data_IF_106680373054
#
_entry.id   IF_106680373054
#
_cell.length_a   1.000
_cell.length_b   1.000
_cell.length_c   1.000
_cell.angle_alpha   90.00
_cell.angle_beta   90.00
_cell.angle_gamma   90.00
#
_symmetry.space_group_name_H-M   'P 1'
#
loop_
_entity.id
_entity.type
_entity.pdbx_description
1 polymer ?
#
# COMPACT_ATOMS: atom_id res chain seq x y z
N UNK A 1 -7.40 19.01 13.54
CA UNK A 1 -6.78 17.52 13.54
C UNK A 1 -8.14 17.22 12.20
N UNK A 2 -6.88 16.91 11.39
CA UNK A 2 -7.71 16.42 10.11
C UNK A 2 -7.98 14.81 9.91
N UNK A 3 -8.88 14.14 9.60
CA UNK A 3 -9.24 12.72 9.39
C UNK A 3 -9.46 12.64 7.91
N UNK A 4 -8.40 11.79 7.39
CA UNK A 4 -8.89 11.53 5.97
C UNK A 4 -9.45 9.73 6.12
N UNK A 5 -9.89 9.60 4.74
CA UNK A 5 -10.81 8.24 4.97
C UNK A 5 -10.84 8.10 3.32
N UNK A 6 -9.98 6.62 2.95
CA UNK A 6 -9.62 6.37 1.36
C UNK A 6 -10.09 4.93 1.12
N UNK A 7 -10.08 4.61 0.17
CA UNK A 7 -9.63 3.03 -0.63
C UNK A 7 -8.67 3.28 -1.37
N UNK A 8 -7.57 2.03 -1.21
CA UNK A 8 -7.02 2.00 -2.41
C UNK A 8 -6.81 0.85 -3.46
N UNK A 9 -6.76 0.59 -4.05
CA UNK A 9 -7.00 -0.11 -5.41
C UNK A 9 -5.65 -0.62 -5.56
N UNK A 10 -5.49 -1.99 -5.54
CA UNK A 10 -4.17 -2.69 -5.66
C UNK A 10 -4.30 -3.74 -6.73
N UNK A 11 -3.54 -3.60 -7.58
CA UNK A 11 -3.46 -4.54 -9.33
C UNK A 11 -2.12 -5.32 -8.93
N UNK A 12 -2.16 -6.60 -8.96
CA UNK A 12 -0.73 -7.38 -9.53
C UNK A 12 -0.57 -8.27 -10.33
N UNK A 13 -2.19 -8.46 -11.22
CA UNK A 13 -2.29 -9.41 -12.09
C UNK A 13 -2.82 -8.66 -13.40
N UNK A 14 -3.23 -8.09 -13.63
CA UNK A 14 -4.14 -7.55 -14.74
C UNK A 14 -3.37 -6.49 -15.91
N UNK A 15 -3.57 -6.43 -17.33
CA UNK A 15 -2.71 -5.81 -18.12
C UNK A 15 -2.13 -4.89 -17.76
N UNK A 16 -2.46 -4.22 -16.45
CA UNK A 16 -1.74 -2.96 -16.27
C UNK A 16 -1.82 -3.19 -14.72
N UNK A 17 -0.64 -3.28 -14.45
CA UNK A 17 -0.60 -3.57 -12.73
C UNK A 17 -0.14 -2.59 -12.10
N UNK A 18 -1.08 -1.82 -11.01
CA UNK A 18 -0.40 -0.59 -9.94
C UNK A 18 0.10 -1.01 -9.07
N UNK A 19 0.33 -2.17 -8.75
CA UNK A 19 1.52 -2.62 -7.92
C UNK A 19 2.40 -4.04 -8.78
N UNK A 20 3.77 -3.23 -8.83
CA UNK A 20 4.40 -4.30 -10.19
C UNK A 20 5.77 -4.28 -9.05
N UNK A 21 6.09 -5.48 -9.11
CA UNK A 21 7.07 -6.47 -8.32
C UNK A 21 8.16 -6.20 -9.36
N UNK A 22 9.45 -5.05 -8.84
CA UNK A 22 10.70 -4.92 -9.56
C UNK A 22 11.47 -5.17 -9.51
N UNK A 23 11.62 -6.25 -8.57
CA UNK A 23 12.62 -6.38 -7.79
C UNK A 23 12.32 -7.92 -7.38
N UNK A 24 12.84 -8.77 -7.86
CA UNK A 24 12.45 -10.37 -7.02
C UNK A 24 13.37 -10.76 -5.77
N UNK A 25 13.20 -11.02 -4.78
CA UNK A 25 13.89 -11.12 -3.61
C UNK A 25 14.77 -12.72 -3.92
N UNK A 26 15.10 -12.73 -2.84
CA UNK A 26 15.57 -14.54 -2.34
C UNK A 26 14.70 -15.18 -1.13
N UNK A 27 14.36 -16.48 -2.09
CA UNK A 27 13.47 -17.90 -1.37
C UNK A 27 14.10 -18.34 0.22
N UNK A 28 13.27 -17.94 1.00
CA UNK A 28 13.71 -18.59 2.64
C UNK A 28 13.02 -19.83 2.96
N UNK A 29 12.20 -20.79 1.96
CA UNK A 29 12.21 -22.02 2.10
C UNK A 29 13.05 -22.45 1.62
N UNK A 30 13.36 -23.61 1.88
CA UNK A 30 14.22 -24.62 1.18
C UNK A 30 13.51 -25.41 0.22
N UNK A 31 14.47 -25.20 -0.89
CA UNK A 31 13.46 -25.52 -2.31
C UNK A 31 12.99 -26.80 -2.31
N UNK A 32 11.66 -26.86 -2.67
CA UNK A 32 11.03 -28.62 -3.23
C UNK A 32 11.96 -28.62 -3.87
N UNK A 33 12.39 -29.88 -4.38
CA UNK A 33 12.64 -30.15 -5.72
C UNK A 33 11.53 -30.57 -6.26
N UNK A 34 10.05 -30.35 -6.94
CA UNK A 34 10.02 -30.79 -8.48
C UNK A 34 9.07 -29.62 -8.80
N UNK A 35 8.98 -29.67 -9.95
CA UNK A 35 8.26 -28.94 -10.94
C UNK A 35 8.09 -27.48 -10.93
N UNK A 36 8.36 -26.59 -11.85
CA UNK A 36 8.30 -25.56 -12.97
C UNK A 36 6.30 -25.82 -12.57
N UNK A 37 5.69 -24.54 -12.68
CA UNK A 37 4.13 -23.97 -13.11
C UNK A 37 3.40 -23.84 -11.41
N UNK A 38 3.95 -22.86 -10.67
CA UNK A 38 3.00 -22.05 -9.78
C UNK A 38 3.48 -21.09 -10.02
N UNK A 39 2.36 -19.85 -10.81
CA UNK A 39 3.07 -18.92 -11.19
C UNK A 39 2.28 -17.79 -9.86
N UNK A 40 2.35 -18.20 -8.82
CA UNK A 40 1.95 -18.09 -7.46
C UNK A 40 3.03 -17.64 -6.31
N UNK A 41 4.59 -17.41 -6.91
CA UNK A 41 5.63 -17.67 -5.84
C UNK A 41 5.46 -16.65 -4.61
N UNK A 42 5.50 -17.37 -3.52
CA UNK A 42 5.51 -16.59 -2.47
C UNK A 42 6.42 -15.33 -2.27
N UNK A 43 5.59 -13.82 -1.82
CA UNK A 43 6.19 -13.03 -1.95
C UNK A 43 7.66 -13.23 -1.00
N UNK A 44 8.72 -13.30 -1.42
CA UNK A 44 10.30 -13.47 -0.85
C UNK A 44 10.97 -11.99 -0.24
N UNK A 45 11.76 -12.56 0.90
CA UNK A 45 12.66 -11.74 1.43
C UNK A 45 13.59 -10.80 0.28
N UNK A 46 13.37 -9.21 0.29
CA UNK A 46 14.09 -8.59 -0.71
C UNK A 46 12.91 -8.30 -1.91
N UNK A 47 11.63 -8.80 -1.81
CA UNK A 47 11.03 -8.24 -3.13
C UNK A 47 10.61 -6.70 -2.91
N UNK A 48 10.79 -5.82 -3.68
CA UNK A 48 10.86 -4.67 -4.04
C UNK A 48 9.44 -4.51 -4.84
N UNK A 49 7.98 -3.74 -4.42
CA UNK A 49 7.10 -3.81 -5.15
C UNK A 49 7.03 -2.14 -5.36
N UNK A 50 6.81 -1.51 -6.53
CA UNK A 50 6.54 -0.33 -6.72
C UNK A 50 5.06 -0.11 -7.01
N UNK A 51 4.58 1.08 -6.09
CA UNK A 51 2.93 0.98 -5.99
C UNK A 51 2.76 2.66 -6.94
N UNK A 52 1.46 2.38 -7.34
CA UNK A 52 0.87 3.59 -8.17
C UNK A 52 -0.53 3.55 -8.65
N UNK A 53 -1.27 3.29 -7.14
CA UNK A 53 -2.86 2.75 -6.91
C UNK A 53 -3.45 4.01 -6.60
N UNK A 54 -4.81 3.87 -7.53
CA UNK A 54 -6.08 4.40 -7.26
C UNK A 54 -6.67 4.92 -5.97
N UNK A 55 -6.71 5.67 -5.21
CA UNK A 55 -7.88 6.24 -4.02
C UNK A 55 -9.26 6.60 -4.03
N UNK A 56 -9.89 5.90 -4.02
CA UNK A 56 -11.64 6.13 -3.81
C UNK A 56 -12.14 7.00 -3.06
N UNK A 57 -13.35 7.47 -2.74
CA UNK A 57 -14.38 7.40 -1.71
C UNK A 57 -15.18 6.41 -0.98
N UNK A 58 -14.99 5.68 -1.88
CA UNK A 58 -15.56 3.84 -1.53
C UNK A 58 -14.99 2.70 -2.20
N UNK A 59 -15.00 1.48 -1.56
CA UNK A 59 -14.74 0.34 -2.06
C UNK A 59 -14.67 0.19 -2.96
N UNK A 60 -15.64 0.10 -3.95
CA UNK A 60 -16.44 -0.63 -5.51
C UNK A 60 -15.58 0.26 -6.48
N UNK A 61 -15.72 -0.14 -7.72
CA UNK A 61 -14.84 0.35 -9.24
C UNK A 61 -15.95 1.29 -9.79
N UNK A 62 -17.18 1.67 -9.27
CA UNK A 62 -17.91 2.46 -9.32
C UNK A 62 -17.77 3.92 -8.72
N UNK A 63 -17.07 3.97 -7.65
CA UNK A 63 -16.21 4.63 -6.49
C UNK A 63 -15.89 5.95 -7.39
N UNK A 64 -16.41 7.51 -6.55
CA UNK A 64 -15.21 8.36 -6.94
C UNK A 64 -13.34 8.26 -6.96
N UNK A 65 -12.92 8.10 -7.88
CA UNK A 65 -11.65 8.91 -8.27
C UNK A 65 -11.05 10.23 -7.14
N UNK A 66 -10.40 9.59 -6.08
CA UNK A 66 -9.77 11.27 -5.26
C UNK A 66 -8.53 11.09 -5.05
N UNK A 67 -7.77 10.52 -6.24
CA UNK A 67 -6.46 10.50 -5.19
C UNK A 67 -5.39 9.36 -6.05
N UNK A 68 -4.33 9.63 -5.74
CA UNK A 68 -3.52 8.38 -5.87
C UNK A 68 -2.74 8.03 -4.88
N UNK A 69 -2.01 6.72 -4.52
CA UNK A 69 -1.23 6.10 -4.02
C UNK A 69 0.04 6.28 -4.53
N UNK A 70 1.06 6.61 -4.30
CA UNK A 70 2.25 6.35 -5.00
C UNK A 70 3.48 6.37 -4.01
N UNK A 71 4.23 4.84 -4.23
CA UNK A 71 5.07 4.16 -3.33
C UNK A 71 6.00 3.57 -4.00
N UNK A 72 6.53 2.61 -2.59
CA UNK A 72 6.89 1.26 -2.80
C UNK A 72 6.96 0.58 -1.55
N UNK A 73 6.62 -0.52 -1.74
CA UNK A 73 6.98 -1.43 -0.52
C UNK A 73 8.75 -2.87 -0.66
N UNK A 74 8.91 -2.62 0.75
CA UNK A 74 10.08 -3.81 0.79
C UNK A 74 9.28 -4.61 1.71
N UNK A 75 9.57 -6.13 1.24
CA UNK A 75 9.70 -7.10 2.07
C UNK A 75 10.93 -7.68 2.45
N UNK A 76 11.09 -7.15 4.22
CA UNK A 76 12.17 -6.79 4.99
C UNK A 76 11.80 -8.32 6.01
N UNK A 77 11.19 -8.86 6.32
CA UNK A 77 11.16 -9.92 7.41
C UNK A 77 11.46 -11.27 6.67
N UNK A 78 12.65 -12.14 7.60
CA UNK A 78 12.96 -13.34 7.13
C UNK A 78 11.68 -14.60 7.59
N UNK A 79 11.12 -13.51 8.31
CA UNK A 79 9.85 -14.89 8.48
C UNK A 79 8.44 -13.82 8.39
N UNK A 80 7.41 -14.66 8.09
CA UNK A 80 5.90 -14.14 7.88
C UNK A 80 5.96 -12.78 6.68
N UNK A 81 4.58 -12.28 6.68
CA UNK A 81 4.13 -11.44 5.62
C UNK A 81 4.53 -9.99 6.00
N UNK A 82 5.70 -9.32 6.42
CA UNK A 82 5.93 -8.48 6.44
C UNK A 82 6.74 -7.40 5.59
N UNK A 83 6.13 -6.09 5.54
CA UNK A 83 6.85 -5.36 4.28
C UNK A 83 7.41 -3.95 4.88
N UNK A 84 8.46 -2.99 4.70
CA UNK A 84 8.98 -1.99 4.93
C UNK A 84 7.74 -1.17 3.72
N UNK A 85 7.14 -0.42 3.82
CA UNK A 85 6.05 0.83 3.03
C UNK A 85 6.31 2.38 3.36
N UNK A 86 6.96 2.28 2.09
CA UNK A 86 6.85 4.35 2.11
C UNK A 86 5.63 4.79 0.53
N UNK A 87 4.74 5.15 0.87
CA UNK A 87 3.53 5.76 0.92
C UNK A 87 3.05 7.31 0.27
N UNK A 88 3.32 8.16 -0.33
CA UNK A 88 2.70 9.11 -0.35
C UNK A 88 1.00 9.19 -0.91
N UNK A 89 0.12 9.77 -0.45
CA UNK A 89 -1.29 9.57 -0.65
C UNK A 89 -1.57 11.05 -1.40
N UNK A 90 -1.35 10.92 -2.76
CA UNK A 90 -1.73 12.41 -3.38
C UNK A 90 -3.30 12.72 -3.84
N UNK A 91 -3.53 13.82 -2.96
CA UNK A 91 -5.26 13.98 -2.99
C UNK A 91 -5.43 15.12 -4.61
N UNK A 92 -6.28 14.57 -5.17
CA UNK A 92 -6.54 14.96 -6.57
C UNK A 92 -7.70 15.81 -6.67
N UNK A 93 -8.82 15.34 -5.70
CA UNK A 93 -10.23 16.17 -5.48
C UNK A 93 -10.58 16.65 -4.49
N UNK A 94 -11.71 17.31 -4.43
CA UNK A 94 -11.86 18.11 -2.97
C UNK A 94 -11.18 18.93 -2.44
N UNK A 95 -11.79 19.44 -1.34
CA UNK A 95 -10.51 20.85 -0.90
C UNK A 95 -9.68 20.50 -0.20
N UNK A 96 -8.90 19.49 -0.54
CA UNK A 96 -7.09 18.81 -0.03
C UNK A 96 -6.78 18.46 -1.55
N UNK A 97 -6.93 18.83 -2.72
CA UNK A 97 -6.89 18.79 -3.96
C UNK A 97 -5.51 19.45 -4.42
N UNK A 98 -4.21 18.84 -4.39
CA UNK A 98 -3.08 18.74 -4.98
C UNK A 98 -2.41 18.70 -3.75
N UNK A 99 -3.03 18.55 -2.34
CA UNK A 99 -2.24 18.18 -1.44
C UNK A 99 -1.52 16.77 -1.15
N UNK A 100 -0.60 16.47 -0.65
CA UNK A 100 -0.37 15.32 0.05
C UNK A 100 -0.30 15.20 0.93
N UNK A 101 0.18 13.44 1.38
CA UNK A 101 0.34 12.87 2.76
C UNK A 101 1.50 11.78 2.75
N UNK A 102 2.80 11.98 3.49
CA UNK A 102 3.61 10.47 3.54
C UNK A 102 3.37 9.94 4.39
N UNK A 103 3.29 8.34 4.68
CA UNK A 103 3.24 7.73 5.49
C UNK A 103 4.53 6.37 5.27
N UNK A 104 4.91 6.58 6.40
CA UNK A 104 5.89 5.68 6.64
C UNK A 104 5.75 4.10 7.62
N UNK A 105 5.67 2.99 7.54
CA UNK A 105 5.29 1.97 8.13
C UNK A 105 6.03 0.40 8.05
N UNK A 106 6.19 -0.48 9.05
CA UNK A 106 6.54 -1.85 9.25
C UNK A 106 4.99 -2.40 8.98
N UNK A 107 4.15 -2.93 7.71
CA UNK A 107 3.11 -3.06 7.20
C UNK A 107 3.41 -4.85 7.65
N UNK A 108 2.45 -5.66 8.85
CA UNK A 108 2.39 -7.24 8.62
C UNK A 108 1.23 -7.29 8.18
N UNK A 109 0.97 -8.07 7.78
CA UNK A 109 -0.23 -8.33 6.67
C UNK A 109 -1.27 -9.50 7.54
N UNK A 110 -0.72 -10.10 8.62
CA UNK A 110 -1.60 -10.85 9.28
C UNK A 110 -1.66 -10.49 10.61
N UNK A 111 -1.84 -9.04 10.72
CA UNK A 111 -2.16 -8.00 11.38
C UNK A 111 -3.34 -7.24 10.71
N UNK A 112 -4.51 -7.64 12.06
CA UNK A 112 -5.78 -6.89 11.07
C UNK A 112 -6.04 -5.31 10.95
N UNK A 113 -5.17 -4.69 11.90
CA UNK A 113 -5.31 -2.98 11.46
C UNK A 113 -3.33 -2.91 11.48
N UNK A 114 -2.73 -2.33 10.57
CA UNK A 114 -1.72 -2.05 10.36
C UNK A 114 -1.50 0.00 10.52
N UNK A 115 -0.70 -0.12 11.24
CA UNK A 115 -0.22 1.39 11.39
C UNK A 115 0.98 2.25 10.83
N UNK A 116 1.19 2.90 10.29
CA UNK A 116 2.29 4.04 10.08
C UNK A 116 2.40 5.10 10.47
N UNK A 117 3.64 5.90 10.65
CA UNK A 117 3.44 7.08 11.21
C UNK A 117 3.57 8.14 9.54
N UNK A 118 3.14 9.25 10.36
CA UNK A 118 2.58 10.23 9.05
C UNK A 118 4.32 10.69 9.26
N UNK A 119 4.92 10.89 8.52
CA UNK A 119 6.36 11.86 8.66
C UNK A 119 6.00 13.39 8.04
N UNK A 120 4.80 13.77 7.18
CA UNK A 120 5.05 15.25 6.51
C UNK A 120 3.95 14.62 5.65
N UNK A 121 3.79 16.23 4.56
CA UNK A 121 2.70 16.49 3.78
C UNK A 121 3.31 17.88 3.11
N UNK A 122 2.32 18.05 1.88
CA UNK A 122 2.63 19.07 1.49
C UNK A 122 1.47 20.29 0.99
N UNK A 123 1.30 21.22 0.56
CA UNK A 123 0.88 22.60 0.89
C UNK A 123 -0.13 22.56 1.92
N UNK A 124 -1.52 21.92 2.43
CA UNK A 124 -2.50 22.38 3.10
C UNK A 124 -1.82 21.20 4.65
N UNK A 125 -1.02 20.02 3.98
CA UNK A 125 0.06 19.55 5.11
C UNK A 125 1.22 20.17 5.11
N UNK A 126 1.42 20.90 4.81
CA UNK A 126 2.89 21.73 5.21
C UNK A 126 2.63 21.28 6.88
N UNK A 127 4.37 20.64 7.49
CA UNK A 127 4.28 20.17 8.45
C UNK A 127 3.82 19.07 9.32
N UNK A 128 2.79 18.21 8.52
CA UNK A 128 1.70 17.78 9.05
C UNK A 128 2.42 16.27 9.45
N UNK A 129 2.01 15.92 10.87
CA UNK A 129 2.58 14.90 11.47
C UNK A 129 1.56 13.98 12.47
N UNK A 130 1.45 12.90 12.19
CA UNK A 130 0.03 11.77 13.31
C UNK A 130 0.59 10.61 12.06
N UNK A 131 -0.64 9.68 11.84
CA UNK A 131 -0.66 8.48 11.78
C UNK A 131 -1.75 7.31 10.54
N UNK A 132 -1.37 6.69 9.93
CA UNK A 132 -2.51 6.12 9.12
C UNK A 132 -2.31 4.89 9.35
N UNK A 133 -3.88 4.18 9.15
CA UNK A 133 -4.24 3.17 9.42
C UNK A 133 -4.41 2.24 8.22
N UNK A 134 -4.55 1.01 8.06
CA UNK A 134 -4.89 0.19 7.27
C UNK A 134 -5.35 -1.13 7.40
N UNK A 135 -6.35 -1.22 6.41
CA UNK A 135 -7.23 -2.62 6.62
C UNK A 135 -7.50 -3.36 5.30
N UNK A 136 -7.82 -4.86 4.83
CA UNK A 136 -7.87 -5.37 3.92
C UNK A 136 -9.63 -5.13 4.35
N UNK A 137 -10.21 -4.56 2.72
CA UNK A 137 -11.38 -4.77 2.54
C UNK A 137 -11.74 -5.91 1.98
N UNK A 138 -10.98 -6.12 0.73
CA UNK A 138 -11.11 -7.30 -0.32
C UNK A 138 -9.52 -7.46 -0.68
N UNK A 139 -8.93 -8.17 -0.01
CA UNK A 139 -7.47 -7.88 -0.55
C UNK A 139 -6.57 -9.37 -0.40
N UNK A 140 -6.31 -9.56 -1.76
CA UNK A 140 -5.57 -11.24 -2.13
C UNK A 140 -3.84 -11.05 -2.11
N UNK A 141 -3.49 -11.65 -1.31
CA UNK A 141 -1.76 -11.16 -1.38
C UNK A 141 -1.49 -11.34 -3.15
N UNK A 142 -1.98 -12.33 -3.74
CA UNK A 142 -1.32 -12.54 -4.89
C UNK A 142 -1.80 -11.82 -6.13
N UNK A 143 -3.30 -11.52 -5.88
CA UNK A 143 -4.11 -11.02 -7.26
C UNK A 143 -3.68 -9.05 -7.00
N UNK A 144 -3.89 -9.00 -5.05
CA UNK A 144 -4.23 -7.54 -4.70
C UNK A 144 -5.63 -7.36 -4.49
N UNK A 145 -6.22 -6.11 -4.33
CA UNK A 145 -7.65 -5.93 -4.35
C UNK A 145 -7.50 -4.75 -3.20
N UNK A 146 -8.85 -4.36 -2.72
CA UNK A 146 -8.96 -3.30 -2.36
C UNK A 146 -8.40 -2.74 -0.02
N UNK A 147 -7.88 -2.01 -0.06
CA UNK A 147 -7.24 -1.11 1.59
C UNK A 147 -8.19 -0.14 1.93
N UNK A 148 -8.77 -0.32 2.89
CA UNK A 148 -9.30 1.15 3.66
C UNK A 148 -8.35 1.80 4.40
N UNK A 149 -7.93 2.87 4.25
CA UNK A 149 -6.87 3.93 4.64
C UNK A 149 -7.75 4.64 5.00
N UNK A 150 -7.40 5.08 6.39
CA UNK A 150 -7.77 5.78 7.60
C UNK A 150 -6.17 7.09 7.77
N UNK A 151 -6.44 8.23 8.03
CA UNK A 151 -5.09 9.15 8.03
C UNK A 151 -5.46 10.48 8.90
N UNK A 152 -5.01 10.28 10.11
CA UNK A 152 -5.11 11.44 11.18
C UNK A 152 -4.06 12.21 11.44
N UNK A 153 -4.28 13.86 10.87
CA UNK A 153 -3.16 14.28 10.75
C UNK A 153 -3.30 15.46 11.95
N UNK A 154 -2.05 15.84 12.43
CA UNK A 154 -2.16 17.30 12.57
C UNK A 154 -1.04 18.19 12.20
N UNK A 155 -1.57 19.66 12.50
CA UNK A 155 -0.15 20.54 12.45
C UNK A 155 -0.06 20.71 13.44
#
# INVERSE_FOLDING_TARGET
MTHLHFFMHDDNTGPHPTAARVVSGRSLLPSPSTSDDDNSTPRQFGDIVALNNALTDGPTGDSTRIGTAQGFAIRVSEGGIVSHLTLHLVIEAGEHSGSSVTANGRIDMDAKVRESVVIGGTRRFQFARGYMLTRNYDYDLARGGVVEIDVYVQQ
#
